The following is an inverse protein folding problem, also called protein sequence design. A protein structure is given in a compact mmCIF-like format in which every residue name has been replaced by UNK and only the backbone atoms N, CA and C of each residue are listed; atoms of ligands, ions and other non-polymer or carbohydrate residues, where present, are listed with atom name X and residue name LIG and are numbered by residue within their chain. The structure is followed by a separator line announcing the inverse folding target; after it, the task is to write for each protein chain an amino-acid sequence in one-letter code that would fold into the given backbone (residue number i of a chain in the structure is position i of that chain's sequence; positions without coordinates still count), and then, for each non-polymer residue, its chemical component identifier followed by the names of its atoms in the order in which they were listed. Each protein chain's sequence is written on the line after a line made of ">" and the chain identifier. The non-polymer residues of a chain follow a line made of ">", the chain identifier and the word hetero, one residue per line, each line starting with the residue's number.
data_IF_411603820253
#
_entry.id   IF_411603820253
#
_cell.length_a   1.000
_cell.length_b   1.000
_cell.length_c   1.000
_cell.angle_alpha   90.00
_cell.angle_beta   90.00
_cell.angle_gamma   90.00
#
_symmetry.space_group_name_H-M   'P 1'
#
loop_
_entity.id
_entity.type
_entity.pdbx_description
1 polymer ?
#
# COMPACT_ATOMS: atom_id res chain seq x y z
N UNK A 1 -9.78 -12.60 5.44
CA UNK A 1 -8.65 -12.08 5.67
C UNK A 1 -8.93 -12.29 7.45
N UNK A 2 -7.92 -11.75 7.40
CA UNK A 2 -7.17 -12.49 9.22
C UNK A 2 -5.81 -11.69 9.88
N UNK A 3 -5.79 -11.30 11.12
CA UNK A 3 -4.67 -10.76 11.39
C UNK A 3 -3.93 -12.18 12.43
N UNK A 4 -3.10 -12.88 12.00
CA UNK A 4 -2.27 -13.83 12.34
C UNK A 4 -1.45 -13.51 13.65
N UNK A 5 -0.45 -12.19 13.41
CA UNK A 5 0.25 -12.06 14.65
C UNK A 5 0.77 -10.39 14.58
N UNK A 6 0.08 -10.15 15.61
CA UNK A 6 1.08 -8.48 16.09
C UNK A 6 2.01 -8.62 16.60
N UNK A 7 3.39 -7.78 16.40
CA UNK A 7 4.32 -7.50 17.14
C UNK A 7 4.39 -6.36 16.83
N UNK A 8 4.90 -5.51 18.21
CA UNK A 8 5.48 -4.21 18.62
C UNK A 8 7.21 -3.71 18.48
N UNK A 9 7.23 -3.46 17.64
CA UNK A 9 9.11 -3.33 17.07
C UNK A 9 9.29 -1.85 17.91
N UNK A 10 10.25 -2.13 18.59
CA UNK A 10 10.24 -0.65 19.52
C UNK A 10 12.33 0.17 19.02
N UNK A 11 11.98 0.91 18.91
CA UNK A 11 13.13 1.55 17.97
C UNK A 11 13.50 0.87 16.61
N UNK A 12 14.38 1.98 16.17
CA UNK A 12 15.04 1.82 14.70
C UNK A 12 15.30 0.04 14.10
N UNK A 13 14.38 -0.40 12.89
CA UNK A 13 14.09 -1.90 12.39
C UNK A 13 13.80 -1.99 11.18
N UNK A 14 14.08 -2.78 10.68
CA UNK A 14 14.01 -3.26 9.63
C UNK A 14 12.77 -2.69 8.62
N UNK A 15 12.10 -2.19 9.13
CA UNK A 15 11.12 -0.68 8.14
C UNK A 15 11.09 0.19 8.26
N UNK A 16 11.40 0.64 9.48
CA UNK A 16 11.37 1.92 9.89
C UNK A 16 12.48 2.64 10.94
N UNK A 17 13.20 3.65 10.67
CA UNK A 17 14.13 4.31 12.02
C UNK A 17 13.20 4.43 13.41
N UNK A 18 12.12 4.54 13.55
CA UNK A 18 11.27 4.70 14.40
C UNK A 18 10.41 3.68 14.46
N UNK A 19 10.01 3.25 16.25
CA UNK A 19 8.70 2.69 16.38
C UNK A 19 7.68 2.07 15.45
N UNK A 20 7.33 0.73 15.20
CA UNK A 20 5.84 0.47 14.44
C UNK A 20 5.58 -1.01 14.72
N UNK A 21 4.57 -1.19 14.14
CA UNK A 21 3.33 -2.28 14.53
C UNK A 21 3.84 -3.33 13.06
N UNK A 22 4.15 -4.41 13.61
CA UNK A 22 4.82 -5.14 11.99
C UNK A 22 3.30 -5.70 12.87
N UNK A 23 2.30 -6.45 11.27
CA UNK A 23 1.15 -7.42 11.48
C UNK A 23 1.81 -8.21 10.33
N UNK A 24 1.26 -9.55 10.91
CA UNK A 24 1.20 -10.04 9.57
C UNK A 24 -0.04 -10.33 9.28
N UNK A 25 -0.98 -10.23 8.11
CA UNK A 25 -1.96 -10.77 7.50
C UNK A 25 -2.59 -11.92 6.61
N UNK A 26 -3.29 -12.98 7.17
CA UNK A 26 -3.17 -13.86 6.08
C UNK A 26 -4.68 -13.48 5.11
N UNK A 27 -4.71 -12.93 3.94
CA UNK A 27 -5.60 -12.55 2.51
C UNK A 27 -6.84 -13.58 2.42
N UNK A 28 -6.32 -14.84 2.81
CA UNK A 28 -7.50 -15.79 2.42
C UNK A 28 -7.67 -16.25 1.04
N UNK A 29 -8.79 -15.79 0.73
CA UNK A 29 -9.45 -15.92 -1.24
C UNK A 29 -9.05 -14.71 -1.76
N UNK A 30 -8.53 -13.81 -0.95
CA UNK A 30 -7.92 -12.49 -1.48
C UNK A 30 -6.91 -12.57 -2.44
N UNK A 31 -6.17 -13.33 -1.99
CA UNK A 31 -4.71 -13.97 -2.88
C UNK A 31 -4.91 -13.85 -3.88
N UNK A 32 -6.31 -14.39 -4.61
CA UNK A 32 -6.77 -14.96 -5.90
C UNK A 32 -6.95 -13.89 -6.97
N UNK A 33 -7.53 -12.76 -5.84
CA UNK A 33 -7.69 -11.30 -6.48
C UNK A 33 -6.92 -10.22 -6.59
N UNK A 34 -6.16 -10.20 -7.21
CA UNK A 34 -5.21 -8.78 -7.13
C UNK A 34 -6.01 -8.12 -7.99
N UNK A 35 -5.67 -6.67 -6.95
CA UNK A 35 -6.21 -5.36 -8.05
C UNK A 35 -6.08 -5.44 -9.32
N UNK A 36 -4.86 -6.29 -9.99
CA UNK A 36 -4.60 -6.23 -11.36
C UNK A 36 -5.80 -6.53 -12.46
N UNK A 37 -6.16 -7.64 -11.99
CA UNK A 37 -7.47 -7.94 -12.11
C UNK A 37 -8.94 -7.34 -12.15
N UNK A 38 -8.82 -6.37 -11.61
CA UNK A 38 -9.65 -5.91 -11.70
C UNK A 38 -10.28 -4.80 -12.88
N UNK A 39 -11.22 -4.83 -14.13
CA UNK A 39 -11.39 -4.08 -15.21
C UNK A 39 -11.82 -3.21 -14.85
N UNK A 40 -10.84 -2.38 -15.09
CA UNK A 40 -10.92 -0.36 -15.57
C UNK A 40 -10.13 -0.09 -13.67
N UNK A 41 -9.65 -0.67 -12.89
CA UNK A 41 -9.21 -0.11 -11.55
C UNK A 41 -8.79 1.03 -11.91
N UNK A 42 -7.30 1.19 -12.66
CA UNK A 42 -6.74 2.65 -12.87
C UNK A 42 -7.84 3.55 -13.47
N UNK A 43 -8.10 3.76 -14.86
CA UNK A 43 -9.06 4.68 -14.68
C UNK A 43 -10.06 4.99 -13.71
N UNK A 44 -10.84 4.17 -13.15
CA UNK A 44 -11.47 4.92 -12.21
C UNK A 44 -10.78 5.36 -10.97
N UNK A 45 -9.64 4.69 -10.40
CA UNK A 45 -8.66 5.49 -9.49
C UNK A 45 -8.14 6.74 -9.84
N UNK A 46 -8.04 7.13 -10.91
CA UNK A 46 -7.86 8.49 -11.90
C UNK A 46 -8.64 9.09 -11.80
N UNK A 47 -9.74 8.68 -12.15
CA UNK A 47 -10.80 9.60 -12.52
C UNK A 47 -11.77 10.00 -10.45
N UNK A 48 -11.30 9.78 -9.62
CA UNK A 48 -11.41 9.82 -8.66
C UNK A 48 -11.02 10.98 -7.57
N UNK A 49 -9.21 10.62 -7.95
CA UNK A 49 -8.30 11.44 -7.46
C UNK A 49 -7.73 12.07 -8.68
N UNK A 50 -8.26 12.71 -9.58
CA UNK A 50 -7.44 13.18 -10.92
C UNK A 50 -6.14 14.02 -9.77
N UNK A 51 -5.92 14.92 -9.07
CA UNK A 51 -4.93 15.51 -8.46
C UNK A 51 -3.85 14.73 -7.88
N UNK A 52 -3.99 13.05 -7.81
CA UNK A 52 -2.42 12.11 -6.91
C UNK A 52 -1.64 12.22 -8.39
N UNK A 53 -1.88 12.72 -9.67
CA UNK A 53 -1.10 13.33 -10.82
C UNK A 53 0.19 13.96 -9.98
N UNK A 54 -0.02 15.05 -9.44
CA UNK A 54 0.65 15.90 -9.00
C UNK A 54 1.40 15.61 -7.53
N UNK A 55 1.44 14.26 -7.14
CA UNK A 55 2.47 13.05 -6.06
C UNK A 55 3.27 13.32 -6.80
N UNK A 56 4.22 13.80 -5.26
CA UNK A 56 5.98 12.97 -5.96
C UNK A 56 6.03 12.26 -4.89
N UNK A 57 6.54 10.70 -5.35
CA UNK A 57 7.26 9.81 -4.69
C UNK A 57 8.93 10.36 -3.89
N UNK A 58 9.37 9.62 -3.36
CA UNK A 58 10.76 10.17 -3.10
C UNK A 58 11.79 10.60 -3.72
N UNK A 59 11.66 10.22 -5.35
CA UNK A 59 12.56 10.64 -6.11
C UNK A 59 12.10 12.02 -6.61
N UNK A 60 10.95 12.59 -6.34
CA UNK A 60 10.55 13.81 -6.65
C UNK A 60 9.89 14.25 -7.71
N UNK A 61 9.55 12.78 -8.58
CA UNK A 61 8.88 13.34 -9.93
C UNK A 61 7.62 13.24 -9.88
N UNK A 62 7.04 13.84 -10.81
CA UNK A 62 5.74 14.39 -10.91
C UNK A 62 5.00 13.14 -11.25
N UNK A 63 3.75 12.68 -11.01
CA UNK A 63 3.29 11.47 -10.88
C UNK A 63 3.80 10.15 -10.46
N UNK A 64 4.54 10.55 -9.72
CA UNK A 64 5.76 9.40 -9.02
C UNK A 64 4.47 8.19 -7.87
N UNK A 65 2.95 8.32 -8.12
CA UNK A 65 1.95 7.46 -8.14
C UNK A 65 1.36 7.03 -8.80
N UNK A 66 1.01 7.24 -10.30
CA UNK A 66 0.52 6.82 -11.18
C UNK A 66 1.75 6.49 -12.34
#
# INVERSE_FOLDING_TARGET
>A
MNIDKIKVLRGPNQWARFPVLEVRVDLGWLEEYPSHTLAGFNERLMNWLPTMIEHRCSIGERGGFF
#
